data_IF_797590389837
#
_entry.id   IF_797590389837
#
_cell.length_a   1.000
_cell.length_b   1.000
_cell.length_c   1.000
_cell.angle_alpha   90.00
_cell.angle_beta   90.00
_cell.angle_gamma   90.00
#
_symmetry.space_group_name_H-M   'P 1'
#
loop_
_entity.id
_entity.type
_entity.pdbx_description
1 polymer ?
#
# COMPACT_ATOMS: atom_id res chain seq x y z
N UNK A 1 5.22 3.30 5.41
CA UNK A 1 3.75 2.63 4.70
C UNK A 1 3.03 2.12 6.12
N UNK A 2 1.86 1.94 5.85
CA UNK A 2 0.72 1.60 6.37
C UNK A 2 0.10 0.03 6.23
N UNK A 3 0.12 -0.48 7.40
CA UNK A 3 -0.31 -1.66 7.31
C UNK A 3 -1.32 -2.13 6.95
N UNK A 4 -2.31 -3.51 6.82
CA UNK A 4 -3.43 -4.15 5.90
C UNK A 4 -4.12 -3.55 4.43
N UNK A 5 -2.90 -3.21 4.04
CA UNK A 5 -3.08 -2.92 2.66
C UNK A 5 -3.55 -1.25 2.56
N UNK A 6 -3.24 -0.12 3.80
CA UNK A 6 -3.28 1.29 3.38
C UNK A 6 -2.34 1.81 2.62
N UNK A 7 -1.72 1.20 1.92
CA UNK A 7 -0.91 1.99 0.86
C UNK A 7 0.24 2.96 1.71
N UNK A 8 1.12 3.60 1.07
CA UNK A 8 2.12 4.18 1.12
C UNK A 8 1.72 5.64 2.03
N UNK A 9 2.51 6.22 2.71
CA UNK A 9 2.33 6.84 3.36
C UNK A 9 3.40 8.03 3.51
N UNK A 10 3.97 9.18 3.88
CA UNK A 10 4.97 9.82 4.20
C UNK A 10 5.40 9.23 5.81
N UNK A 11 6.39 9.43 6.39
CA UNK A 11 6.78 9.10 7.42
C UNK A 11 6.46 10.55 8.53
N UNK A 12 5.94 10.32 9.90
CA UNK A 12 5.96 11.50 10.69
C UNK A 12 7.13 11.28 11.19
N UNK A 13 8.10 10.94 11.19
CA UNK A 13 9.77 10.94 11.52
C UNK A 13 10.47 12.11 10.55
N UNK A 14 10.97 13.46 11.69
CA UNK A 14 11.18 14.30 11.26
C UNK A 14 12.87 14.23 11.04
N UNK A 15 13.99 13.10 11.76
CA UNK A 15 14.83 13.13 11.29
C UNK A 15 15.35 12.01 10.72
N UNK A 16 15.40 11.84 9.89
CA UNK A 16 16.65 10.60 9.50
C UNK A 16 17.82 10.49 10.02
N UNK A 17 17.25 9.01 10.94
CA UNK A 17 18.69 9.12 11.89
C UNK A 17 20.19 8.17 10.91
N UNK A 18 21.08 9.08 10.12
CA UNK A 18 22.28 9.02 10.26
C UNK A 18 22.87 8.19 10.88
N UNK A 19 22.92 7.31 10.46
CA UNK A 19 23.88 5.77 11.40
C UNK A 19 23.93 5.17 10.32
N UNK A 20 24.40 3.81 10.57
CA UNK A 20 24.53 2.91 9.67
C UNK A 20 23.58 2.47 8.86
N UNK A 21 22.32 3.12 8.03
CA UNK A 21 21.03 2.94 7.20
C UNK A 21 21.23 3.12 6.32
N UNK A 22 21.41 2.51 5.21
CA UNK A 22 20.88 2.79 3.87
C UNK A 22 20.44 3.21 3.41
N UNK A 23 19.74 4.57 2.53
CA UNK A 23 19.07 5.01 2.19
C UNK A 23 18.79 5.15 1.00
N UNK A 24 17.02 4.57 0.07
CA UNK A 24 17.00 4.75 -1.27
C UNK A 24 16.18 5.62 -1.66
N UNK A 25 16.31 6.08 -3.03
CA UNK A 25 15.22 6.72 -3.63
C UNK A 25 13.99 5.63 -4.50
N UNK A 26 12.74 6.39 -4.17
CA UNK A 26 11.62 5.43 -4.64
C UNK A 26 11.36 6.57 -5.61
N UNK A 27 11.05 5.82 -7.17
CA UNK A 27 10.04 6.64 -7.65
C UNK A 27 8.43 6.29 -7.64
N UNK A 28 7.60 7.41 -8.19
CA UNK A 28 6.35 7.11 -8.15
C UNK A 28 6.14 5.65 -9.10
N UNK A 29 5.12 5.06 -9.18
CA UNK A 29 4.42 4.26 -9.93
C UNK A 29 4.96 2.68 -9.20
N UNK A 30 6.40 2.41 -8.07
CA UNK A 30 6.66 1.40 -7.81
C UNK A 30 6.13 0.69 -7.07
N UNK A 31 6.20 -0.20 -7.04
CA UNK A 31 5.85 -1.35 -5.87
C UNK A 31 7.01 -1.42 -4.93
N UNK A 32 6.21 -1.28 -3.71
CA UNK A 32 7.51 -1.12 -2.41
C UNK A 32 6.60 -2.37 -1.25
N UNK A 33 7.14 -2.98 -0.43
CA UNK A 33 6.65 -3.56 0.98
C UNK A 33 7.59 -3.81 1.64
N UNK A 34 7.40 -3.75 2.94
CA UNK A 34 7.98 -3.88 3.89
C UNK A 34 8.59 -5.35 4.53
N UNK A 35 9.52 -5.32 4.54
CA UNK A 35 10.32 -7.02 4.69
C UNK A 35 9.96 -7.40 6.27
N UNK A 36 9.60 -6.59 7.38
CA UNK A 36 9.29 -7.03 8.69
C UNK A 36 7.57 -7.61 8.73
N UNK A 37 7.05 -5.69 7.82
CA UNK A 37 5.77 -6.44 8.00
C UNK A 37 4.79 -6.78 6.75
N UNK A 38 5.16 -7.06 5.85
CA UNK A 38 4.71 -7.73 4.44
C UNK A 38 3.34 -8.87 5.08
N UNK A 39 3.29 -9.59 5.60
CA UNK A 39 2.48 -10.28 6.54
C UNK A 39 1.18 -9.75 7.30
N UNK A 40 1.59 -8.21 7.57
CA UNK A 40 0.75 -7.25 7.68
C UNK A 40 0.31 -6.52 6.83
N UNK A 41 0.20 -6.92 5.62
CA UNK A 41 0.06 -6.17 4.38
C UNK A 41 0.58 -4.30 4.51
N UNK A 42 1.94 -4.80 4.16
CA UNK A 42 2.58 -3.49 4.30
C UNK A 42 3.28 -3.34 3.10
N UNK A 43 2.12 -3.39 1.64
CA UNK A 43 2.55 -3.35 0.73
C UNK A 43 1.44 -1.97 0.11
N UNK A 44 2.10 -1.51 -0.79
CA UNK A 44 1.25 -0.49 -1.83
C UNK A 44 2.88 -0.13 -2.69
N UNK A 45 2.13 0.68 -3.72
CA UNK A 45 3.24 1.52 -5.16
C UNK A 45 3.08 3.15 -4.81
N UNK A 46 3.97 3.48 -4.64
CA UNK A 46 4.43 4.75 -4.60
C UNK A 46 4.01 5.44 -5.27
N UNK A 47 2.75 6.58 -4.68
CA UNK A 47 2.14 7.51 -5.01
C UNK A 47 2.40 8.69 -5.36
N UNK A 48 2.09 9.66 -6.69
CA UNK A 48 2.65 10.62 -6.93
C UNK A 48 3.47 11.81 -6.28
N UNK A 49 2.42 11.75 -5.06
CA UNK A 49 2.75 12.55 -4.21
C UNK A 49 4.28 12.74 -3.62
N UNK A 50 4.86 11.32 -3.40
CA UNK A 50 6.00 11.03 -2.34
C UNK A 50 6.70 9.95 -3.85
N UNK A 51 6.98 10.88 -4.88
CA UNK A 51 8.08 10.85 -6.13
C UNK A 51 9.02 11.38 -5.45
N UNK A 52 10.63 10.57 -5.58
CA UNK A 52 12.00 11.12 -5.34
C UNK A 52 12.03 10.89 -3.50
N UNK A 53 10.81 10.52 -2.91
CA UNK A 53 10.87 9.88 -1.40
C UNK A 53 11.97 8.54 -1.42
N UNK A 54 12.22 8.45 0.39
CA UNK A 54 13.67 7.79 0.83
C UNK A 54 13.54 6.94 1.01
N UNK A 55 13.48 5.58 1.21
CA UNK A 55 13.52 4.23 2.16
C UNK A 55 14.55 3.45 2.25
N UNK A 56 14.58 2.93 3.83
CA UNK A 56 15.49 1.65 4.42
C UNK A 56 15.68 0.72 2.85
N UNK A 57 17.11 0.14 3.24
CA UNK A 57 17.06 -1.08 2.54
C UNK A 57 15.77 -2.12 2.72
N UNK A 58 15.21 -2.20 3.75
CA UNK A 58 13.67 -2.93 4.27
C UNK A 58 12.49 -2.96 3.81
N UNK A 59 12.73 -1.26 2.83
CA UNK A 59 11.31 -1.10 2.20
C UNK A 59 12.08 -1.40 0.61
N UNK A 60 12.15 -2.92 0.01
CA UNK A 60 13.00 -3.07 -1.51
C UNK A 60 11.97 -2.46 -2.40
N UNK A 61 12.23 -1.97 -3.91
CA UNK A 61 11.11 -1.68 -4.83
C UNK A 61 11.34 -2.48 -5.89
N UNK A 62 10.29 -2.34 -6.54
CA UNK A 62 10.19 -3.23 -7.88
C UNK A 62 9.39 -1.91 -9.14
N UNK A 63 10.17 -2.10 -10.34
CA UNK A 63 9.32 -1.74 -11.27
C UNK A 63 8.29 -2.63 -11.68
N UNK A 64 6.82 -2.29 -12.31
CA UNK A 64 5.86 -2.68 -12.59
C UNK A 64 6.05 -3.46 -14.17
N UNK A 65 6.16 -4.10 -14.95
CA UNK A 65 5.76 -4.61 -16.77
C UNK A 65 4.36 -3.95 -16.49
N UNK A 66 3.87 -2.73 -16.91
CA UNK A 66 2.27 -2.22 -17.42
C UNK A 66 1.92 -3.05 -18.57
N UNK A 67 3.00 -3.34 -19.18
CA UNK A 67 2.51 -3.95 -20.73
C UNK A 67 1.79 -5.61 -20.80
N UNK A 68 2.19 -6.03 -19.30
CA UNK A 68 2.24 -7.73 -18.99
C UNK A 68 0.94 -7.72 -17.71
N UNK A 69 1.75 -6.52 -16.60
CA UNK A 69 0.49 -6.69 -15.33
C UNK A 69 -0.07 -5.28 -15.02
N UNK A 70 -1.49 -5.27 -14.70
CA UNK A 70 -1.90 -3.95 -14.72
C UNK A 70 -1.71 -4.02 -13.12
N UNK A 71 -0.94 -2.47 -12.74
CA UNK A 71 -0.64 -2.38 -11.29
C UNK A 71 -1.58 -2.08 -10.19
N UNK A 72 -2.85 -1.59 -11.06
CA UNK A 72 -4.23 -1.34 -9.76
C UNK A 72 -4.76 -2.98 -9.60
N UNK A 73 -4.55 -3.80 -10.21
CA UNK A 73 -5.13 -5.19 -10.59
C UNK A 73 -3.95 -5.87 -9.31
N UNK A 74 -2.51 -6.07 -9.26
CA UNK A 74 -1.61 -6.50 -9.15
C UNK A 74 -1.69 -6.22 -7.57
N UNK A 75 -1.66 -4.95 -7.10
CA UNK A 75 -1.74 -4.60 -6.10
C UNK A 75 -2.93 -4.68 -4.89
N UNK A 76 -4.20 -4.78 -5.75
CA UNK A 76 -5.46 -5.35 -5.19
C UNK A 76 -5.43 -6.93 -5.05
N UNK A 77 -4.81 -7.80 -5.17
CA UNK A 77 -4.28 -8.92 -5.02
C UNK A 77 -3.18 -9.11 -4.28
N UNK A 78 -1.92 -8.17 -4.06
CA UNK A 78 -0.90 -8.63 -2.95
C UNK A 78 -1.69 -7.92 -1.36
N UNK A 79 -2.68 -6.53 -1.66
CA UNK A 79 -3.36 -6.69 -0.59
C UNK A 79 -4.64 -7.27 0.33
N UNK A 80 -4.61 -8.05 -0.56
CA UNK A 80 -5.76 -9.45 0.14
C UNK A 80 -5.13 -10.02 1.14
N UNK A 81 -6.26 -10.12 2.28
CA UNK A 81 -5.28 -10.77 3.62
C UNK A 81 -5.04 -11.93 3.17
N UNK A 82 -5.67 -12.68 2.48
CA UNK A 82 -5.88 -14.26 2.00
C UNK A 82 -3.93 -14.00 1.08
N UNK A 83 -3.59 -13.96 0.34
CA UNK A 83 -2.52 -13.65 0.14
C UNK A 83 -1.27 -12.93 1.05
N UNK A 84 -1.26 -12.05 1.95
CA UNK A 84 -0.20 -11.23 2.54
C UNK A 84 -0.59 -12.88 3.97
N UNK A 85 -0.91 -12.46 4.50
CA UNK A 85 -1.40 -13.24 5.81
C UNK A 85 -0.34 -14.67 5.78
N UNK A 86 -0.58 -15.70 4.86
CA UNK A 86 0.23 -16.96 4.76
C UNK A 86 1.55 -16.61 4.28
N UNK A 87 2.09 -15.42 4.09
CA UNK A 87 3.84 -15.00 3.77
C UNK A 87 4.32 -14.97 5.15
N UNK A 88 3.82 -15.01 6.11
CA UNK A 88 4.98 -15.06 7.64
C UNK A 88 5.46 -16.32 7.55
N UNK A 89 4.87 -17.26 7.07
CA UNK A 89 5.81 -18.52 7.08
C UNK A 89 6.72 -18.26 5.97
N UNK A 90 7.16 -17.99 5.31
CA UNK A 90 8.12 -17.71 4.17
C UNK A 90 8.93 -16.91 5.23
N UNK A 91 8.99 -15.85 6.41
CA UNK A 91 9.58 -15.07 6.95
C UNK A 91 11.14 -15.65 7.14
N UNK A 92 12.29 -15.27 7.33
CA UNK A 92 13.29 -16.26 8.03
C UNK A 92 13.96 -14.80 9.07
N UNK A 93 14.22 -15.26 10.35
CA UNK A 93 15.09 -14.63 11.16
C UNK A 93 14.64 -15.10 12.61
N UNK A 94 15.48 -15.08 13.46
CA UNK A 94 15.76 -15.55 15.25
C UNK A 94 14.97 -14.47 15.89
N UNK A 95 14.66 -12.93 15.52
CA UNK A 95 14.39 -12.03 16.19
C UNK A 95 13.59 -11.22 15.42
N UNK A 96 13.75 -10.67 14.43
CA UNK A 96 12.97 -9.65 13.30
C UNK A 96 12.98 -10.60 12.16
N UNK A 97 11.49 -11.28 11.60
CA UNK A 97 11.57 -11.79 10.84
C UNK A 97 10.85 -11.30 9.95
N UNK A 98 11.54 -11.53 8.71
CA UNK A 98 11.90 -10.79 7.53
C UNK A 98 11.41 -11.60 6.06
N UNK A 99 10.84 -10.74 5.13
CA UNK A 99 10.61 -11.95 3.57
C UNK A 99 11.75 -11.23 3.08
N UNK A 100 12.67 -12.10 2.41
CA UNK A 100 13.50 -11.63 1.66
C UNK A 100 12.74 -11.32 0.49
N UNK A 101 13.71 -10.58 -0.44
CA UNK A 101 13.69 -10.42 -1.70
C UNK A 101 12.92 -11.29 -2.92
N UNK A 102 13.95 -12.25 -3.15
CA UNK A 102 14.09 -13.41 -3.34
C UNK A 102 12.80 -14.23 -3.23
N UNK A 103 12.63 -14.57 -2.44
CA UNK A 103 11.12 -15.61 -1.27
C UNK A 103 9.69 -14.60 -2.35
N UNK A 104 10.19 -13.30 -2.19
CA UNK A 104 8.87 -12.33 -2.66
C UNK A 104 8.70 -12.98 -3.80
N UNK A 105 9.59 -12.57 -4.68
CA UNK A 105 9.61 -12.99 -6.25
C UNK A 105 9.01 -14.25 -6.75
N UNK A 106 9.11 -15.14 -5.97
CA UNK A 106 9.09 -16.46 -6.04
C UNK A 106 7.33 -17.13 -5.51
N UNK A 107 6.79 -15.64 -4.76
CA UNK A 107 5.13 -15.89 -4.53
C UNK A 107 4.57 -15.86 -5.73
N UNK A 108 3.85 -17.25 -5.83
CA UNK A 108 3.09 -17.27 -6.63
C UNK A 108 1.92 -16.52 -6.60
N UNK A 109 1.49 -15.63 -8.06
CA UNK A 109 -0.09 -14.84 -8.31
C UNK A 109 -0.60 -15.35 -9.16
N UNK A 110 -1.58 -14.82 -9.52
CA UNK A 110 -2.60 -14.88 -10.81
C UNK A 110 -2.75 -14.10 -11.51
N UNK A 111 -2.44 -14.40 -12.71
CA UNK A 111 -2.38 -13.06 -14.18
C UNK A 111 -3.33 -13.85 -14.51
N UNK A 112 -4.44 -13.36 -14.78
CA UNK A 112 -5.55 -13.48 -15.76
C UNK A 112 -4.52 -12.95 -16.98
N UNK A 113 -5.11 -12.75 -18.14
CA UNK A 113 -4.47 -11.87 -19.22
C UNK A 113 -5.29 -10.86 -19.60
N UNK A 114 -4.31 -9.68 -19.78
CA UNK A 114 -4.04 -8.03 -19.68
C UNK A 114 -5.70 -7.28 -20.16
N UNK A 115 -6.30 -8.12 -20.63
CA UNK A 115 -7.80 -7.37 -20.44
C UNK A 115 -8.61 -7.51 -19.24
N UNK A 116 -8.67 -8.87 -18.90
CA UNK A 116 -9.40 -9.18 -17.73
C UNK A 116 -8.92 -8.70 -16.32
N UNK A 117 -7.05 -8.05 -16.28
CA UNK A 117 -7.06 -7.44 -15.36
C UNK A 117 -7.55 -5.75 -15.80
N UNK A 118 -7.71 -5.32 -16.44
CA UNK A 118 -7.70 -4.07 -17.26
C UNK A 118 -9.15 -3.59 -16.79
N UNK A 119 -9.78 -4.63 -17.35
CA UNK A 119 -11.34 -4.48 -16.67
C UNK A 119 -11.95 -5.00 -15.07
N UNK A 120 -11.27 -5.48 -14.35
CA UNK A 120 -11.17 -5.88 -12.90
C UNK A 120 -10.62 -4.16 -12.39
N UNK A 121 -9.67 -3.91 -13.01
CA UNK A 121 -8.65 -2.51 -12.35
C UNK A 121 -10.06 -1.58 -12.49
N UNK A 122 -10.66 -1.24 -13.45
CA UNK A 122 -11.81 -0.02 -14.01
C UNK A 122 -12.98 -0.98 -13.05
N UNK A 123 -13.09 -1.44 -12.18
CA UNK A 123 -13.99 -1.88 -11.07
C UNK A 123 -13.86 -1.67 -9.83
N UNK A 124 -12.48 -1.69 -9.28
CA UNK A 124 -11.90 -1.61 -8.40
C UNK A 124 -11.43 -0.26 -8.54
N UNK A 125 -11.20 0.25 -8.90
CA UNK A 125 -10.99 1.84 -8.83
C UNK A 125 -12.61 2.72 -9.03
N UNK A 126 -13.42 2.30 -9.50
CA UNK A 126 -14.64 2.76 -9.69
C UNK A 126 -15.36 2.52 -7.80
N UNK A 127 -14.79 1.33 -7.41
CA UNK A 127 -15.46 0.85 -6.14
C UNK A 127 -14.65 1.92 -4.73
N UNK A 128 -13.54 2.06 -5.60
CA UNK A 128 -12.75 3.12 -4.44
C UNK A 128 -13.37 4.24 -4.29
N UNK A 129 -13.35 4.62 -5.86
CA UNK A 129 -14.30 6.35 -5.74
C UNK A 129 -14.99 6.16 -4.73
N UNK A 130 -16.34 5.64 -5.12
CA UNK A 130 -17.39 5.49 -4.31
C UNK A 130 -17.48 5.80 -2.56
N UNK A 131 -16.30 4.80 -2.67
CA UNK A 131 -16.02 4.48 -0.81
C UNK A 131 -15.61 5.92 -0.06
N UNK A 132 -14.84 6.93 -1.57
CA UNK A 132 -14.31 7.72 -0.97
C UNK A 132 -15.09 9.32 -0.85
N UNK A 133 -16.36 9.22 -2.05
CA UNK A 133 -17.46 9.68 -1.74
C UNK A 133 -18.06 9.62 -0.17
N UNK A 134 -18.64 8.23 -0.33
CA UNK A 134 -19.49 8.22 1.04
C UNK A 134 -18.89 8.56 1.74
N UNK A 135 -17.38 8.31 2.45
CA UNK A 135 -16.29 8.84 3.48
C UNK A 135 -16.34 10.52 3.40
N UNK A 136 -16.09 10.83 2.67
CA UNK A 136 -16.42 12.63 2.37
C UNK A 136 -18.04 13.13 2.92
N UNK A 137 -19.27 12.26 2.09
CA UNK A 137 -20.43 12.72 3.01
C UNK A 137 -20.38 12.46 4.19
N UNK A 138 -20.33 11.64 4.28
CA UNK A 138 -20.35 11.17 6.10
C UNK A 138 -19.98 12.29 7.13
N UNK A 139 -18.51 12.76 6.63
CA UNK A 139 -17.54 13.91 7.25
C UNK A 139 -18.35 15.20 7.33
N UNK A 140 -19.22 15.50 6.27
CA UNK A 140 -19.85 16.94 5.77
C UNK A 140 -21.51 16.59 6.74
N UNK A 141 -21.76 15.47 7.02
CA UNK A 141 -23.22 15.29 7.41
C UNK A 141 -22.75 15.33 9.38
N UNK A 142 -21.43 15.27 9.52
CA UNK A 142 -20.96 15.21 10.73
C UNK A 142 -20.83 16.92 11.04
N UNK A 143 -20.11 17.21 10.39
CA UNK A 143 -19.59 18.89 10.29
C UNK A 143 -21.09 19.58 10.69
N UNK A 144 -22.28 19.07 9.61
CA UNK A 144 -23.67 19.72 9.24
C UNK A 144 -23.71 19.48 11.03
N UNK A 145 -24.01 18.24 11.04
CA UNK A 145 -24.98 17.85 12.84
C UNK A 145 -24.16 18.46 13.86
N UNK A 146 -22.95 19.02 13.85
CA UNK A 146 -22.52 19.74 14.97
C UNK A 146 -22.71 21.04 14.86
N UNK A 147 -22.96 21.65 14.02
CA UNK A 147 -23.05 23.21 13.97
C UNK A 147 -24.40 23.03 13.92
N UNK A 148 -26.00 22.20 13.73
CA UNK A 148 -27.17 22.15 14.23
C UNK A 148 -27.30 22.21 15.62
N UNK A 149 -26.55 20.76 16.37
CA UNK A 149 -26.02 20.92 17.55
C UNK A 149 -26.24 22.25 18.17
N UNK A 150 -25.13 22.99 17.88
CA UNK A 150 -24.37 24.19 18.57
C UNK A 150 -25.66 25.19 18.40
N UNK A 151 -26.69 25.65 17.49
CA UNK A 151 -27.60 26.12 17.21
C UNK A 151 -28.45 26.54 18.04
N UNK A 152 -28.42 25.04 18.33
CA UNK A 152 -30.00 24.87 19.09
C UNK A 152 -29.94 24.60 20.85
N UNK A 153 -28.05 24.49 21.27
CA UNK A 153 -27.61 24.53 22.56
C UNK A 153 -26.83 25.53 23.16
N UNK A 154 -27.51 27.24 22.41
CA UNK A 154 -26.69 28.31 22.70
C UNK A 154 -27.70 28.90 23.95
#
# INVERSE_FOLDING_TARGET
MRLHGNGVCKSSAENLQLGATQYYRRRAGQLIYGKQNFHNGAIGIVPISLDNGITSKDIPSFDIDEMKCNSVYLLAQLQSPQYYKPAEALTTGTGSKRLKEETFLKMPIVLPNKREQDDIAVLIHRASMNLDHAKRLLELLSIQKQFLLRQMFI
#
